data_IF_971669299061
#
_entry.id   IF_971669299061
#
_cell.length_a   1.000
_cell.length_b   1.000
_cell.length_c   1.000
_cell.angle_alpha   90.00
_cell.angle_beta   90.00
_cell.angle_gamma   90.00
#
_symmetry.space_group_name_H-M   'P 1'
#
loop_
_entity.id
_entity.type
_entity.pdbx_description
1 polymer ?
#
# COMPACT_ATOMS: atom_id res chain seq x y z
N UNK A 1 -2.56 -7.75 11.43
CA UNK A 1 -3.05 -6.62 10.76
C UNK A 1 -2.84 -5.05 11.09
N UNK A 2 -2.45 -4.40 10.26
CA UNK A 2 -2.13 -2.73 11.05
C UNK A 2 -2.76 -1.91 10.39
N UNK A 3 -3.70 -1.03 11.28
CA UNK A 3 -4.73 0.33 10.89
C UNK A 3 -3.95 1.64 10.95
N UNK A 4 -4.58 2.70 10.22
CA UNK A 4 -3.85 4.11 10.46
C UNK A 4 -5.13 4.78 11.37
N UNK A 5 -4.67 4.83 12.38
CA UNK A 5 -5.85 5.97 13.23
C UNK A 5 -6.11 7.75 12.02
N UNK A 6 -6.75 7.86 11.88
CA UNK A 6 -6.99 9.00 11.66
C UNK A 6 -7.01 10.25 12.69
N UNK A 7 -5.65 10.43 13.24
CA UNK A 7 -5.53 11.66 14.66
C UNK A 7 -6.26 12.94 14.02
N UNK A 8 -6.65 13.37 13.01
CA UNK A 8 -7.25 14.72 12.59
C UNK A 8 -8.50 14.31 13.03
N UNK A 9 -9.26 13.73 13.33
CA UNK A 9 -10.99 12.98 14.02
C UNK A 9 -10.83 12.79 15.03
N UNK A 10 -9.85 12.10 15.61
CA UNK A 10 -10.15 11.34 16.62
C UNK A 10 -8.96 11.19 17.31
N UNK A 11 -8.76 10.49 18.73
CA UNK A 11 -7.27 10.27 19.20
C UNK A 11 -7.35 8.45 19.27
N UNK A 12 -5.69 8.01 19.62
CA UNK A 12 -5.20 6.81 18.59
C UNK A 12 -6.45 6.02 20.38
N UNK A 13 -6.36 6.63 21.72
CA UNK A 13 -7.09 5.28 22.71
C UNK A 13 -8.38 5.49 22.51
N UNK A 14 -9.11 6.35 21.85
CA UNK A 14 -10.73 6.51 21.37
C UNK A 14 -10.85 4.94 20.39
N UNK A 15 -10.17 5.35 19.49
CA UNK A 15 -10.25 4.24 18.47
C UNK A 15 -9.97 3.06 18.90
N UNK A 16 -8.48 3.21 19.52
CA UNK A 16 -8.75 1.35 19.99
C UNK A 16 -9.70 0.83 21.32
N UNK A 17 -10.09 1.87 21.64
CA UNK A 17 -11.92 1.29 22.51
C UNK A 17 -12.52 0.75 21.86
N UNK A 18 -12.92 1.78 20.62
CA UNK A 18 -13.88 0.73 19.93
C UNK A 18 -13.76 -0.23 19.22
N UNK A 19 -12.11 -0.54 18.24
CA UNK A 19 -11.89 -1.70 18.03
C UNK A 19 -12.07 -2.79 19.00
N UNK A 20 -11.26 -2.71 20.28
CA UNK A 20 -12.05 -3.89 21.58
C UNK A 20 -13.27 -4.31 21.30
N UNK A 21 -14.02 -3.34 21.06
CA UNK A 21 -15.64 -3.75 21.34
C UNK A 21 -16.24 -4.29 19.97
N UNK A 22 -15.92 -4.07 18.66
CA UNK A 22 -15.82 -4.65 17.47
C UNK A 22 -15.37 -5.93 17.73
N UNK A 23 -14.24 -6.25 18.14
CA UNK A 23 -13.31 -7.49 17.83
C UNK A 23 -13.84 -8.31 19.14
N UNK A 24 -14.89 -7.75 20.02
CA UNK A 24 -15.33 -8.61 21.24
C UNK A 24 -16.56 -9.14 20.61
N UNK A 25 -17.25 -8.54 19.33
CA UNK A 25 -18.32 -9.01 18.91
C UNK A 25 -18.55 -10.35 17.90
N UNK A 26 -16.92 -10.24 17.59
CA UNK A 26 -16.59 -11.53 16.91
C UNK A 26 -15.91 -12.87 17.64
N UNK A 27 -17.25 -13.13 18.06
CA UNK A 27 -17.16 -14.49 18.79
C UNK A 27 -15.91 -15.19 18.41
N UNK A 28 -14.82 -15.40 18.98
CA UNK A 28 -13.75 -16.17 18.50
C UNK A 28 -13.08 -17.95 18.64
N UNK A 29 -14.15 -18.58 18.33
CA UNK A 29 -13.62 -20.05 18.12
C UNK A 29 -12.26 -20.13 17.78
N UNK A 30 -11.12 -19.89 17.92
CA UNK A 30 -9.83 -19.56 16.86
C UNK A 30 -9.03 -21.01 16.76
N UNK A 31 -8.75 -21.69 15.67
CA UNK A 31 -8.19 -22.54 14.69
C UNK A 31 -9.14 -23.38 14.20
N UNK A 32 -9.31 -23.25 12.99
CA UNK A 32 -10.20 -24.59 12.65
C UNK A 32 -8.51 -25.15 11.46
N UNK A 33 -7.68 -25.92 11.51
CA UNK A 33 -6.35 -26.35 11.20
C UNK A 33 -7.13 -27.47 10.62
N UNK A 34 -7.96 -28.10 11.06
CA UNK A 34 -9.46 -28.48 10.20
C UNK A 34 -10.37 -28.26 9.92
N UNK A 35 -10.41 -27.65 8.67
CA UNK A 35 -11.63 -26.83 8.40
C UNK A 35 -11.97 -28.06 7.21
N UNK A 36 -13.12 -28.93 7.40
CA UNK A 36 -13.75 -29.48 6.38
C UNK A 36 -13.90 -29.23 5.38
N UNK A 37 -13.48 -29.00 3.92
CA UNK A 37 -14.29 -29.18 2.66
C UNK A 37 -15.58 -29.28 2.56
N UNK A 38 -16.26 -28.47 1.94
CA UNK A 38 -17.60 -28.49 1.43
C UNK A 38 -17.77 -28.94 0.37
N UNK A 39 -19.10 -29.57 -0.53
CA UNK A 39 -19.10 -29.98 -1.53
C UNK A 39 -19.88 -29.06 -2.73
N UNK A 40 -20.17 -27.73 -1.89
CA UNK A 40 -20.52 -26.45 -2.95
C UNK A 40 -19.16 -25.78 -2.45
N UNK A 41 -18.67 -25.15 -3.85
CA UNK A 41 -17.51 -24.67 -3.97
C UNK A 41 -17.32 -23.06 -5.11
N UNK A 42 -16.72 -22.06 -4.19
CA UNK A 42 -16.95 -20.91 -4.98
C UNK A 42 -15.32 -20.52 -5.53
N UNK A 43 -14.91 -20.14 -6.41
CA UNK A 43 -13.85 -19.58 -7.28
C UNK A 43 -13.43 -18.11 -6.96
N UNK A 44 -12.74 -17.23 -6.48
CA UNK A 44 -12.44 -16.48 -7.05
C UNK A 44 -10.95 -15.78 -7.55
N UNK A 45 -11.04 -14.68 -7.73
CA UNK A 45 -9.64 -14.19 -8.93
C UNK A 45 -8.43 -13.98 -7.76
N UNK A 46 -7.44 -14.30 -8.10
CA UNK A 46 -6.29 -13.96 -6.99
C UNK A 46 -5.77 -13.07 -6.29
N UNK A 47 -6.62 -11.57 -6.96
CA UNK A 47 -6.48 -10.68 -6.02
C UNK A 47 -7.28 -10.32 -4.96
N UNK A 48 -8.93 -11.05 -5.19
CA UNK A 48 -9.79 -11.59 -4.03
C UNK A 48 -9.55 -12.14 -3.13
N UNK A 49 -8.46 -13.26 -3.97
CA UNK A 49 -8.35 -14.31 -2.98
C UNK A 49 -6.61 -13.83 -1.66
N UNK A 50 -6.02 -12.84 -2.35
CA UNK A 50 -5.08 -12.27 -1.07
C UNK A 50 -5.86 -11.31 -0.53
N UNK A 51 -7.26 -10.83 -0.77
CA UNK A 51 -8.02 -9.93 0.01
C UNK A 51 -8.64 -10.65 1.28
N UNK A 52 -8.87 -11.88 1.01
CA UNK A 52 -9.97 -12.61 1.61
C UNK A 52 -8.63 -13.11 3.12
N UNK A 53 -7.54 -13.47 2.50
CA UNK A 53 -6.34 -14.15 3.28
C UNK A 53 -6.53 -12.99 4.07
N UNK A 54 -6.29 -12.13 4.03
CA UNK A 54 -6.44 -10.53 5.01
C UNK A 54 -7.45 -9.99 6.23
N UNK A 55 -8.62 -11.05 5.86
CA UNK A 55 -9.84 -10.77 6.43
C UNK A 55 -11.02 -10.18 6.04
N UNK A 56 -10.95 -10.34 4.57
CA UNK A 56 -12.22 -9.64 3.88
C UNK A 56 -12.93 -10.26 3.78
N UNK A 57 -14.37 -10.22 3.50
CA UNK A 57 -15.11 -11.27 2.60
C UNK A 57 -15.31 -11.09 1.08
N UNK A 58 -15.79 -11.90 0.96
CA UNK A 58 -15.81 -12.65 -0.89
C UNK A 58 -17.08 -11.16 -1.33
N UNK A 59 -16.91 -10.19 -2.41
CA UNK A 59 -17.94 -9.43 -2.96
C UNK A 59 -17.97 -9.82 -4.58
N UNK A 60 -18.97 -9.89 -4.89
CA UNK A 60 -19.85 -10.44 -5.90
C UNK A 60 -18.83 -10.11 -7.28
N UNK A 61 -18.51 -9.24 -7.37
CA UNK A 61 -17.43 -8.73 -8.63
C UNK A 61 -15.73 -9.44 -8.35
N UNK A 62 -15.65 -10.45 -7.28
CA UNK A 62 -14.67 -10.99 -7.04
C UNK A 62 -14.49 -12.53 -7.56
N UNK A 63 -15.80 -12.88 -7.78
CA UNK A 63 -16.61 -14.27 -8.02
C UNK A 63 -16.17 -14.66 -8.96
N UNK A 64 -15.18 -15.30 -9.70
CA UNK A 64 -15.56 -16.03 -11.17
C UNK A 64 -16.24 -17.47 -11.29
N UNK A 65 -16.23 -18.10 -10.33
CA UNK A 65 -16.86 -19.17 -10.66
C UNK A 65 -17.84 -19.70 -9.24
N UNK A 66 -19.04 -20.33 -9.84
CA UNK A 66 -19.61 -20.98 -8.32
C UNK A 66 -20.45 -22.54 -8.99
N UNK A 67 -20.65 -23.38 -8.05
CA UNK A 67 -21.45 -24.52 -8.42
C UNK A 67 -23.00 -24.43 -8.92
N UNK A 68 -23.14 -25.26 -9.74
CA UNK A 68 -24.07 -24.90 -10.25
C UNK A 68 -25.67 -25.06 -9.29
N UNK A 69 -25.34 -25.86 -8.36
CA UNK A 69 -26.40 -25.47 -7.68
C UNK A 69 -26.73 -24.69 -5.96
N UNK A 70 -25.75 -23.99 -6.01
CA UNK A 70 -25.08 -23.29 -5.03
C UNK A 70 -26.42 -22.17 -5.29
N UNK A 71 -26.87 -21.81 -3.62
CA UNK A 71 -28.08 -21.01 -3.11
C UNK A 71 -27.61 -20.11 -2.15
N UNK A 72 -28.64 -18.99 -1.94
CA UNK A 72 -28.29 -18.21 -0.98
C UNK A 72 -28.35 -18.99 0.46
N UNK A 73 -27.50 -18.88 1.58
CA UNK A 73 -27.49 -19.28 2.79
C UNK A 73 -26.97 -20.42 2.62
N UNK A 74 -26.04 -21.61 1.64
CA UNK A 74 -25.53 -22.37 1.19
C UNK A 74 -23.71 -22.62 1.93
N UNK A 75 -23.58 -23.40 3.19
CA UNK A 75 -22.19 -23.53 3.45
C UNK A 75 -21.21 -23.66 2.39
N UNK A 76 -20.20 -23.07 1.98
CA UNK A 76 -19.77 -22.74 0.99
C UNK A 76 -17.99 -22.93 1.09
N UNK A 77 -17.41 -23.88 -0.06
CA UNK A 77 -15.94 -23.56 0.09
C UNK A 77 -15.22 -22.88 -0.53
N UNK A 78 -14.24 -21.58 -0.50
CA UNK A 78 -13.65 -21.10 -1.42
C UNK A 78 -12.52 -21.06 -1.72
N UNK A 79 -12.19 -20.79 -2.79
CA UNK A 79 -10.82 -20.92 -3.36
C UNK A 79 -10.49 -20.32 -4.25
N UNK A 80 -9.19 -19.64 -4.67
CA UNK A 80 -8.36 -18.54 -5.10
C UNK A 80 -8.01 -19.23 -6.27
N UNK A 81 -8.30 -18.54 -7.60
CA UNK A 81 -7.66 -18.91 -8.94
C UNK A 81 -6.59 -18.10 -9.40
N UNK A 82 -5.08 -18.86 -8.57
CA UNK A 82 -4.21 -18.14 -8.25
C UNK A 82 -3.14 -17.63 -10.03
N UNK A 83 -3.69 -18.66 -10.63
CA UNK A 83 -3.19 -18.26 -12.42
C UNK A 83 -4.10 -17.64 -13.10
N UNK A 84 -5.23 -17.29 -12.75
CA UNK A 84 -6.18 -16.24 -13.62
C UNK A 84 -6.49 -17.17 -14.63
N UNK A 85 -6.50 -18.40 -14.78
CA UNK A 85 -7.06 -19.46 -15.76
C UNK A 85 -8.64 -19.47 -15.90
N UNK A 86 -9.22 -19.05 -14.67
CA UNK A 86 -11.04 -19.58 -14.72
C UNK A 86 -11.66 -18.59 -15.38
N UNK A 87 -12.19 -19.05 -16.91
CA UNK A 87 -13.36 -18.07 -17.08
C UNK A 87 -14.67 -17.77 -16.54
N UNK A 88 -14.44 -16.53 -16.35
CA UNK A 88 -16.38 -16.29 -16.02
C UNK A 88 -17.66 -17.07 -15.97
N UNK A 89 -18.16 -16.97 -14.99
CA UNK A 89 -19.32 -18.15 -15.21
C UNK A 89 -19.23 -19.71 -15.87
N UNK A 90 -17.84 -19.89 -15.31
CA UNK A 90 -17.75 -21.49 -15.28
C UNK A 90 -18.25 -22.28 -13.97
N UNK A 91 -19.11 -23.65 -14.57
CA UNK A 91 -19.13 -24.22 -13.48
C UNK A 91 -18.61 -25.05 -12.35
N UNK A 92 -17.53 -25.32 -13.29
CA UNK A 92 -16.26 -26.28 -12.90
C UNK A 92 -15.26 -25.45 -13.30
N UNK A 93 -13.71 -26.00 -12.29
CA UNK A 93 -13.04 -25.54 -12.44
C UNK A 93 -11.66 -26.52 -12.15
N UNK A 94 -10.92 -27.44 -12.99
CA UNK A 94 -10.18 -28.04 -12.70
C UNK A 94 -8.18 -27.18 -12.61
N UNK A 95 -8.18 -26.32 -13.05
CA UNK A 95 -7.12 -25.40 -12.79
C UNK A 95 -6.25 -25.83 -11.47
N UNK A 96 -5.25 -24.74 -11.52
CA UNK A 96 -4.81 -24.65 -9.77
C UNK A 96 -5.52 -23.69 -8.98
N UNK A 97 -6.59 -24.27 -8.02
CA UNK A 97 -7.06 -23.69 -6.71
C UNK A 97 -6.06 -23.87 -5.51
N UNK A 98 -5.75 -22.59 -4.52
CA UNK A 98 -5.66 -22.77 -3.64
C UNK A 98 -6.99 -22.23 -2.93
N UNK A 99 -7.56 -23.30 -1.41
CA UNK A 99 -8.45 -23.17 -0.46
C UNK A 99 -7.90 -22.11 0.43
N UNK A 100 -8.55 -21.34 0.73
CA UNK A 100 -8.74 -19.55 1.44
C UNK A 100 -9.85 -20.14 3.14
N UNK A 101 -11.16 -21.04 2.79
CA UNK A 101 -11.91 -21.34 4.41
C UNK A 101 -13.34 -21.47 3.60
N UNK A 102 -13.98 -21.82 4.56
CA UNK A 102 -15.57 -21.59 4.30
C UNK A 102 -16.26 -20.45 4.64
N UNK A 103 -17.33 -20.00 3.57
CA UNK A 103 -18.24 -19.14 4.16
C UNK A 103 -19.81 -19.66 4.21
N UNK A 104 -20.48 -18.49 4.53
CA UNK A 104 -21.99 -18.93 4.11
C UNK A 104 -22.49 -17.92 2.91
N UNK A 105 -22.97 -18.40 1.56
CA UNK A 105 -23.29 -17.97 0.13
C UNK A 105 -24.29 -17.09 0.79
N UNK A 106 -24.29 -15.45 -0.11
CA UNK A 106 -25.07 -14.35 0.61
C UNK A 106 -26.20 -14.48 -0.47
N UNK A 107 -25.39 -15.28 -1.67
CA UNK A 107 -26.26 -14.97 -2.94
C UNK A 107 -26.51 -16.10 -3.79
N UNK A 108 -27.94 -16.45 -4.78
CA UNK A 108 -27.38 -17.91 -5.30
C UNK A 108 -26.27 -17.42 -6.99
N UNK A 109 -25.93 -18.63 -7.19
CA UNK A 109 -24.98 -19.10 -8.55
C UNK A 109 -26.03 -18.08 -9.77
N UNK A 110 -27.25 -17.80 -9.86
CA UNK A 110 -28.09 -17.36 -11.18
C UNK A 110 -27.95 -15.57 -10.36
N UNK A 111 -28.20 -15.27 -9.40
CA UNK A 111 -28.17 -13.83 -9.04
C UNK A 111 -26.38 -13.29 -9.73
N UNK A 112 -25.48 -14.19 -8.64
CA UNK A 112 -24.61 -13.70 -9.55
C UNK A 112 -23.67 -13.47 -10.92
N UNK A 113 -24.26 -14.20 -11.41
CA UNK A 113 -24.01 -14.27 -13.15
C UNK A 113 -25.42 -13.96 -13.69
N UNK A 114 -26.36 -13.52 -13.48
CA UNK A 114 -27.69 -13.06 -14.66
C UNK A 114 -27.30 -11.65 -14.70
N UNK A 115 -26.98 -11.69 -16.14
CA UNK A 115 -26.66 -10.54 -17.47
C UNK A 115 -27.15 -8.76 -17.10
N UNK A 116 -27.91 -8.85 -16.38
CA UNK A 116 -28.91 -8.04 -16.30
C UNK A 116 -28.31 -6.58 -15.14
N UNK A 117 -27.21 -6.68 -14.12
CA UNK A 117 -26.47 -5.82 -13.53
C UNK A 117 -25.05 -6.19 -12.60
N UNK A 118 -23.90 -5.15 -12.97
CA UNK A 118 -23.02 -5.29 -11.99
C UNK A 118 -23.74 -4.95 -10.45
N UNK A 119 -23.97 -5.98 -9.94
CA UNK A 119 -24.28 -6.29 -8.67
C UNK A 119 -22.86 -5.88 -7.71
N UNK A 120 -23.17 -5.48 -6.90
CA UNK A 120 -22.10 -4.91 -5.65
C UNK A 120 -22.58 -5.02 -4.62
N UNK A 121 -21.44 -5.58 -3.76
CA UNK A 121 -22.12 -6.18 -2.14
C UNK A 121 -21.31 -7.27 -1.77
N UNK A 122 -21.24 -8.26 -0.78
CA UNK A 122 -21.38 -9.05 -0.12
C UNK A 122 -22.15 -10.23 -1.44
N UNK A 123 -21.14 -11.21 -1.68
CA UNK A 123 -21.40 -12.78 -2.24
C UNK A 123 -21.38 -14.09 -1.18
N UNK A 124 -20.27 -14.10 -0.75
CA UNK A 124 -19.83 -14.61 0.44
C UNK A 124 -19.39 -14.26 1.84
N UNK A 125 -19.70 -14.54 2.96
CA UNK A 125 -19.45 -14.27 3.97
C UNK A 125 -18.58 -15.31 4.47
N UNK A 126 -17.36 -15.01 4.61
CA UNK A 126 -16.46 -15.94 5.48
C UNK A 126 -16.26 -16.04 6.66
N UNK A 127 -17.03 -17.09 7.55
CA UNK A 127 -17.37 -17.66 8.60
C UNK A 127 -16.02 -18.39 8.96
N UNK A 128 -14.97 -19.52 8.49
CA UNK A 128 -14.02 -19.95 8.64
C UNK A 128 -12.60 -20.14 7.74
N UNK A 129 -12.54 -18.80 7.41
CA UNK A 129 -10.94 -18.60 6.71
C UNK A 129 -9.75 -19.38 7.49
N UNK A 130 -9.00 -19.77 6.78
CA UNK A 130 -7.87 -20.08 6.95
C UNK A 130 -6.87 -19.40 7.99
N UNK A 131 -6.58 -17.72 7.81
CA UNK A 131 -6.10 -17.21 8.41
C UNK A 131 -7.17 -16.02 9.28
N UNK A 132 -7.63 -15.84 10.21
CA UNK A 132 -8.40 -15.30 10.80
C UNK A 132 -7.94 -13.52 11.06
N UNK A 133 -8.42 -12.76 10.18
CA UNK A 133 -7.91 -11.89 10.29
C UNK A 133 -9.32 -10.96 10.17
N UNK A 134 -9.58 -9.88 11.12
CA UNK A 134 -10.93 -8.92 11.21
C UNK A 134 -11.13 -8.02 9.78
N UNK A 135 -12.39 -8.25 9.42
CA UNK A 135 -12.94 -7.36 8.74
C UNK A 135 -12.81 -5.78 8.89
N UNK A 136 -12.69 -4.81 7.72
CA UNK A 136 -12.70 -3.49 8.25
C UNK A 136 -13.49 -3.00 7.08
N UNK A 137 -14.28 -3.10 6.83
CA UNK A 137 -15.47 -3.09 5.70
C UNK A 137 -16.82 -2.24 6.58
N UNK A 138 -16.74 -1.31 6.11
CA UNK A 138 -17.59 0.04 6.67
C UNK A 138 -17.19 -0.03 8.68
N UNK A 139 -16.13 -0.32 9.24
CA UNK A 139 -15.75 -0.31 10.05
C UNK A 139 -15.04 1.23 10.75
N UNK A 140 -16.03 1.83 11.24
CA UNK A 140 -15.17 3.02 11.92
C UNK A 140 -14.90 3.77 10.37
N UNK A 141 -15.53 4.60 9.49
CA UNK A 141 -15.24 5.19 8.41
C UNK A 141 -15.02 6.69 8.79
N UNK A 142 -13.79 6.76 8.63
CA UNK A 142 -13.38 8.68 8.56
C UNK A 142 -12.44 8.01 9.70
N UNK A 143 -12.25 7.35 10.57
CA UNK A 143 -11.21 7.02 11.64
C UNK A 143 -10.17 6.26 11.64
N UNK A 144 -9.92 5.30 10.74
CA UNK A 144 -9.48 4.22 9.82
C UNK A 144 -8.85 4.27 8.47
N UNK A 145 -7.81 4.21 8.35
CA UNK A 145 -7.23 3.49 7.08
C UNK A 145 -6.42 2.67 7.12
N UNK A 146 -6.71 1.21 6.53
CA UNK A 146 -6.04 0.26 6.28
C UNK A 146 -4.39 0.61 5.95
N UNK A 147 -3.77 -0.11 6.30
CA UNK A 147 -2.24 0.41 6.05
C UNK A 147 -1.27 -0.14 6.15
N UNK A 148 -0.08 -1.56 5.84
CA UNK A 148 0.88 -1.56 5.92
C UNK A 148 1.96 -0.64 6.89
N UNK A 149 2.54 -1.51 7.59
CA UNK A 149 3.25 -0.51 8.73
C UNK A 149 4.51 -0.07 7.49
N UNK A 150 4.88 -0.40 6.66
CA UNK A 150 6.00 -0.08 6.05
C UNK A 150 5.09 1.35 5.49
N UNK A 151 4.73 1.44 4.78
CA UNK A 151 3.81 2.24 4.01
C UNK A 151 3.77 3.54 4.93
N UNK A 152 3.15 2.97 6.66
CA UNK A 152 3.00 4.24 7.41
C UNK A 152 4.35 4.91 8.01
N UNK A 153 5.17 4.00 8.23
CA UNK A 153 6.52 4.89 8.73
C UNK A 153 7.19 5.70 7.39
N UNK A 154 6.73 5.55 6.25
CA UNK A 154 7.32 6.50 5.24
C UNK A 154 6.93 8.08 5.22
N UNK A 155 5.53 8.21 5.67
CA UNK A 155 5.48 9.51 5.66
C UNK A 155 5.74 10.46 7.01
N UNK A 156 6.21 9.23 8.36
CA UNK A 156 7.26 9.44 9.69
C UNK A 156 8.39 10.14 9.27
N UNK A 157 8.54 9.36 8.21
CA UNK A 157 10.26 9.52 7.70
C UNK A 157 10.18 10.77 7.06
N UNK A 158 9.74 10.84 6.10
CA UNK A 158 9.50 12.67 5.16
C UNK A 158 9.07 13.71 6.58
N UNK A 159 8.36 13.39 7.55
CA UNK A 159 8.81 14.48 8.76
C UNK A 159 7.95 15.65 8.13
N UNK A 160 6.63 15.96 7.35
CA UNK A 160 5.98 17.05 6.95
C UNK A 160 5.45 17.89 7.95
N UNK A 161 6.06 19.45 8.31
CA UNK A 161 5.87 20.56 9.44
C UNK A 161 4.55 21.11 8.86
N UNK A 162 3.18 21.31 9.61
CA UNK A 162 2.60 22.13 9.44
C UNK A 162 2.88 23.67 9.07
N UNK A 163 1.87 23.86 7.93
CA UNK A 163 2.30 25.31 7.01
C UNK A 163 3.21 24.89 5.93
N UNK A 164 3.96 23.37 5.70
CA UNK A 164 4.42 23.14 4.44
C UNK A 164 3.84 23.08 3.14
N UNK A 165 4.35 23.14 1.97
CA UNK A 165 3.78 22.76 0.56
C UNK A 165 4.89 21.65 0.44
N UNK A 166 3.76 20.26 0.54
CA UNK A 166 4.22 18.91 0.00
C UNK A 166 3.76 18.14 -1.13
N UNK A 167 4.66 17.53 -1.47
CA UNK A 167 4.24 16.87 -3.48
C UNK A 167 4.48 15.53 -2.94
N UNK A 168 2.81 14.92 -2.89
CA UNK A 168 3.02 13.63 -3.39
C UNK A 168 2.86 12.95 -5.13
N UNK A 169 3.81 12.33 -5.67
CA UNK A 169 4.16 12.66 -7.28
C UNK A 169 3.15 11.08 -7.78
N UNK A 170 2.90 10.00 -6.82
CA UNK A 170 2.33 9.30 -7.21
C UNK A 170 1.53 8.59 -6.01
N UNK A 171 0.09 9.46 -5.56
CA UNK A 171 -0.46 9.01 -4.44
C UNK A 171 -1.26 8.41 -4.34
N UNK A 172 -1.95 7.90 -5.29
CA UNK A 172 -3.13 6.97 -4.97
C UNK A 172 -3.09 5.73 -4.40
N UNK A 173 -4.16 5.22 -3.75
CA UNK A 173 -5.10 5.67 -3.32
C UNK A 173 -5.59 7.13 -2.20
N UNK A 174 -4.61 7.31 -2.00
CA UNK A 174 -4.25 8.60 -1.22
C UNK A 174 -3.58 8.17 0.74
N UNK A 175 -3.57 7.22 0.74
CA UNK A 175 -3.03 6.60 1.93
C UNK A 175 -2.16 7.34 2.61
N UNK A 176 -1.06 7.82 1.56
CA UNK A 176 0.02 8.34 2.06
C UNK A 176 0.11 10.07 2.27
N UNK A 177 -0.90 10.27 0.97
CA UNK A 177 -1.17 11.78 1.21
C UNK A 177 -1.84 12.39 2.19
N UNK A 178 -2.73 11.33 2.36
CA UNK A 178 -3.83 11.73 3.36
C UNK A 178 -3.02 11.76 5.04
N UNK A 179 -2.27 10.72 5.50
CA UNK A 179 -1.22 10.83 6.51
C UNK A 179 -0.92 11.91 6.48
N UNK A 180 0.03 12.72 5.63
CA UNK A 180 1.09 13.31 5.25
C UNK A 180 0.19 15.08 6.15
N UNK A 181 -0.96 14.80 5.04
CA UNK A 181 -2.07 16.32 5.55
C UNK A 181 -2.58 15.97 7.45
N UNK A 182 -2.69 14.52 7.70
CA UNK A 182 -2.85 14.88 8.98
C UNK A 182 -2.01 14.71 9.70
N UNK A 183 -0.40 14.41 9.63
CA UNK A 183 0.94 14.41 10.37
C UNK A 183 0.66 16.26 10.02
N UNK A 184 0.20 17.20 9.44
CA UNK A 184 0.59 18.44 8.91
C UNK A 184 -0.77 19.20 10.09
N UNK A 185 -1.53 18.52 10.56
CA UNK A 185 -2.86 18.81 11.35
C UNK A 185 -3.90 19.72 10.04
N UNK A 186 -3.35 19.30 8.89
CA UNK A 186 -4.78 19.91 7.48
C UNK A 186 -3.56 21.17 7.76
N UNK A 187 -2.55 21.89 8.35
CA UNK A 187 -2.54 22.93 7.67
C UNK A 187 -1.44 22.99 7.03
N UNK A 188 -0.71 23.89 5.92
CA UNK A 188 -0.43 24.10 5.16
C UNK A 188 -1.00 23.77 3.31
N UNK A 189 -0.06 22.56 2.56
CA UNK A 189 -0.83 22.57 1.21
C UNK A 189 0.22 20.83 0.69
N UNK A 190 -1.01 20.17 0.74
CA UNK A 190 -0.43 18.80 0.10
C UNK A 190 -1.24 18.74 -1.50
N UNK A 191 0.06 18.56 -2.05
CA UNK A 191 -0.05 18.18 -3.68
C UNK A 191 -0.74 16.42 -3.82
N UNK A 192 -1.00 16.15 -4.50
CA UNK A 192 -1.49 14.48 -4.76
C UNK A 192 -2.23 14.37 -6.26
N UNK A 193 -0.78 14.11 -7.06
CA UNK A 193 -0.68 13.57 -8.53
C UNK A 193 -1.46 12.22 -8.78
N UNK A 194 -1.83 11.86 -9.46
CA UNK A 194 -2.05 10.48 -10.41
C UNK A 194 -2.58 10.80 -11.87
N UNK A 195 -1.84 9.72 -12.15
CA UNK A 195 -1.76 9.45 -13.87
C UNK A 195 -3.38 9.05 -14.70
N UNK A 196 -4.34 8.28 -13.08
CA UNK A 196 -5.27 7.71 -13.72
C UNK A 196 -6.53 8.46 -13.18
N UNK A 197 -7.65 9.34 -13.95
CA UNK A 197 -8.94 10.03 -13.49
C UNK A 197 -9.12 9.15 -12.11
N UNK A 198 -9.73 7.86 -12.47
CA UNK A 198 -10.36 7.17 -11.49
C UNK A 198 -9.64 7.07 -10.24
N UNK A 199 -8.35 6.96 -9.84
CA UNK A 199 -7.88 7.17 -8.95
C UNK A 199 -7.09 8.13 -8.55
N UNK A 200 -7.29 9.40 -8.77
CA UNK A 200 -7.53 10.66 -8.26
C UNK A 200 -8.75 10.76 -7.63
N UNK A 201 -10.18 10.73 -8.37
CA UNK A 201 -10.86 10.78 -7.88
C UNK A 201 -11.45 9.70 -6.32
N UNK A 202 -10.57 8.40 -6.33
CA UNK A 202 -10.59 7.85 -4.72
C UNK A 202 -9.52 8.52 -4.00
N UNK A 203 -8.92 9.70 -4.41
CA UNK A 203 -8.11 10.29 -3.26
C UNK A 203 -8.69 11.33 -2.95
N UNK A 204 -9.42 12.03 -3.93
CA UNK A 204 -10.46 13.15 -3.05
C UNK A 204 -11.60 12.36 -2.76
N UNK A 205 -11.92 11.07 -2.84
CA UNK A 205 -13.19 10.57 -1.45
C UNK A 205 -12.59 10.12 -0.36
N UNK A 206 -11.28 9.74 -0.59
CA UNK A 206 -10.56 9.72 0.38
C UNK A 206 -10.05 10.81 1.51
N UNK A 207 -9.72 11.84 1.01
CA UNK A 207 -9.61 13.27 1.52
C UNK A 207 -11.02 13.68 2.23
N UNK A 208 -12.15 13.61 1.85
CA UNK A 208 -13.13 14.10 1.90
C UNK A 208 -13.36 13.08 3.11
N UNK A 209 -13.93 11.84 3.27
CA UNK A 209 -14.24 11.01 4.11
C UNK A 209 -13.41 11.15 5.53
N UNK A 210 -12.08 11.32 5.33
CA UNK A 210 -11.17 11.41 6.50
C UNK A 210 -11.22 12.69 7.02
N UNK A 211 -11.61 13.95 6.38
CA UNK A 211 -11.86 15.17 6.76
C UNK A 211 -10.96 16.15 6.38
N UNK A 212 -10.21 15.94 5.30
CA UNK A 212 -9.05 16.85 5.57
C UNK A 212 -8.89 17.66 4.22
N UNK A 213 -8.83 18.71 4.16
CA UNK A 213 -9.40 20.45 3.26
C UNK A 213 -7.49 20.40 2.51
N UNK A 214 -6.40 20.26 3.09
CA UNK A 214 -5.21 20.70 2.92
C UNK A 214 -5.17 19.75 1.50
N UNK A 215 -5.70 18.63 1.76
CA UNK A 215 -5.08 17.64 -0.06
C UNK A 215 -5.71 18.80 -1.00
N UNK A 216 -5.04 18.91 -2.09
CA UNK A 216 -5.68 19.18 -3.56
C UNK A 216 -4.77 17.96 -4.40
N UNK A 217 -5.82 17.70 -5.00
CA UNK A 217 -5.88 16.25 -5.77
C UNK A 217 -5.86 16.07 -7.66
N UNK A 218 -4.90 16.00 -8.26
CA UNK A 218 -4.94 16.57 -10.04
C UNK A 218 -4.73 14.82 -10.49
N UNK A 219 -5.36 14.80 -11.49
CA UNK A 219 -5.20 13.80 -12.54
C UNK A 219 -4.01 14.56 -13.50
N UNK A 220 -2.97 14.01 -13.58
CA UNK A 220 -1.56 14.84 -14.14
C UNK A 220 -0.52 13.65 -14.33
N UNK A 221 0.35 13.71 -14.97
CA UNK A 221 1.53 12.33 -15.45
C UNK A 221 2.75 13.56 -14.86
N UNK A 222 2.92 12.76 -14.14
CA UNK A 222 4.62 13.33 -12.89
C UNK A 222 5.81 12.86 -13.28
N UNK A 223 5.62 12.78 -14.85
CA UNK A 223 7.08 12.67 -15.44
C UNK A 223 7.12 13.82 -16.25
N UNK A 224 6.02 14.76 -15.84
CA UNK A 224 5.67 15.68 -16.59
C UNK A 224 5.37 17.31 -16.31
N UNK A 225 5.41 17.25 -14.50
CA UNK A 225 5.15 17.81 -13.56
C UNK A 225 6.10 18.87 -13.38
N UNK A 226 7.57 19.16 -13.96
CA UNK A 226 8.09 20.03 -13.64
C UNK A 226 7.46 21.12 -15.31
N UNK A 227 7.68 22.57 -14.79
CA UNK A 227 7.35 23.40 -15.91
C UNK A 227 8.46 23.94 -16.18
N UNK A 228 8.69 24.45 -17.62
CA UNK A 228 9.89 25.16 -18.27
C UNK A 228 9.92 25.48 -18.72
N UNK A 229 8.75 26.51 -18.77
CA UNK A 229 8.32 27.87 -19.32
C UNK A 229 8.65 28.88 -17.92
N UNK A 230 9.28 30.44 -17.84
CA UNK A 230 9.25 31.22 -17.06
C UNK A 230 7.96 32.30 -16.74
N UNK A 231 6.68 31.63 -17.44
CA UNK A 231 5.59 32.03 -17.60
C UNK A 231 5.04 32.50 -15.71
N UNK A 232 4.06 33.05 -15.39
CA UNK A 232 4.49 33.36 -13.76
C UNK A 232 3.42 32.28 -13.54
N UNK A 233 3.41 31.88 -12.21
CA UNK A 233 2.65 30.78 -11.67
C UNK A 233 1.15 31.86 -11.13
N UNK A 234 0.67 31.64 -12.38
CA UNK A 234 -1.36 32.11 -12.33
C UNK A 234 -1.95 30.85 -12.47
N UNK A 235 -1.46 29.33 -12.04
CA UNK A 235 -2.36 28.69 -12.06
C UNK A 235 -2.10 27.55 -10.67
N UNK A 236 -2.97 27.31 -9.65
CA UNK A 236 -3.11 26.42 -8.81
C UNK A 236 -2.50 25.23 -8.98
N UNK A 237 -2.26 24.34 -10.24
CA UNK A 237 -2.39 23.46 -10.55
C UNK A 237 -0.75 23.06 -11.14
N UNK A 238 -0.94 21.45 -11.73
CA UNK A 238 0.77 21.53 -12.09
C UNK A 238 0.13 21.61 -13.93
N UNK A 239 1.60 21.79 -14.47
CA UNK A 239 2.83 21.62 -13.87
C UNK A 239 3.74 22.87 -13.19
N UNK A 240 4.46 22.33 -12.31
CA UNK A 240 5.01 23.41 -11.37
C UNK A 240 6.16 23.98 -11.63
N UNK A 241 6.76 25.28 -11.11
CA UNK A 241 8.29 25.80 -10.90
C UNK A 241 9.09 25.13 -10.71
N UNK A 242 10.14 24.76 -10.75
CA UNK A 242 11.38 23.86 -10.07
C UNK A 242 11.57 25.16 -8.86
N UNK A 243 12.07 24.50 -7.49
CA UNK A 243 11.94 24.30 -6.27
C UNK A 243 11.58 25.24 -5.66
N UNK A 244 9.99 24.71 -5.94
CA UNK A 244 8.74 25.21 -5.19
C UNK A 244 7.81 24.23 -4.27
N UNK A 245 8.51 22.56 -3.60
CA UNK A 245 7.97 22.21 -2.59
C UNK A 245 9.08 21.92 -1.60
N UNK A 246 8.41 21.91 -0.38
CA UNK A 246 9.00 21.87 0.81
C UNK A 246 9.40 20.59 1.04
N UNK A 247 8.37 19.54 0.28
CA UNK A 247 8.77 18.51 0.80
C UNK A 247 8.41 17.46 -0.18
N UNK A 248 8.75 16.60 -0.84
CA UNK A 248 8.78 15.56 -2.42
C UNK A 248 8.51 13.64 -1.17
N UNK A 249 6.90 13.23 -1.53
CA UNK A 249 6.99 12.03 -1.69
C UNK A 249 7.15 11.54 -2.64
N UNK A 250 7.94 10.33 -3.02
CA UNK A 250 8.38 9.88 -4.58
C UNK A 250 7.81 8.03 -3.99
N UNK A 251 6.28 7.68 -4.25
CA UNK A 251 6.08 6.44 -3.90
C UNK A 251 5.97 5.54 -4.99
N UNK A 252 6.91 5.39 -5.59
CA UNK A 252 7.00 5.17 -6.57
C UNK A 252 6.10 3.76 -7.35
N UNK A 253 5.84 3.89 -8.49
CA UNK A 253 5.38 2.41 -9.31
C UNK A 253 5.82 1.77 -9.71
N UNK A 254 6.18 0.75 -9.14
CA UNK A 254 7.30 -0.64 -8.77
C UNK A 254 6.51 -2.06 -9.38
N UNK A 255 7.33 -3.05 -9.44
CA UNK A 255 7.05 -4.41 -10.03
C UNK A 255 5.94 -4.42 -8.38
N UNK A 256 6.39 -4.51 -7.14
CA UNK A 256 4.91 -5.19 -6.48
C UNK A 256 5.78 -6.30 -5.68
N UNK A 257 6.75 -6.84 -5.97
CA UNK A 257 7.51 -7.99 -5.37
C UNK A 257 7.22 -8.81 -3.92
N UNK A 258 7.16 -7.19 -3.61
CA UNK A 258 6.85 -7.42 -1.80
C UNK A 258 5.33 -7.46 -1.47
N UNK A 259 4.93 -7.65 -2.14
CA UNK A 259 3.58 -7.61 -1.59
C UNK A 259 2.88 -8.73 -0.93
N UNK A 260 2.24 -8.78 0.11
CA UNK A 260 1.77 -10.11 1.03
C UNK A 260 0.25 -9.92 1.16
N UNK A 261 -0.21 -11.05 1.22
CA UNK A 261 -0.18 -12.58 0.31
C UNK A 261 -0.35 -12.45 -0.92
N UNK A 262 0.76 -12.52 -1.23
CA UNK A 262 1.40 -12.74 -2.88
C UNK A 262 1.16 -14.22 -3.88
N UNK A 263 0.12 -14.88 -4.31
CA UNK A 263 0.15 -16.62 -3.87
C UNK A 263 0.49 -16.63 -5.53
N UNK A 264 0.87 -15.82 -6.37
CA UNK A 264 1.45 -15.93 -7.78
C UNK A 264 1.61 -14.91 -8.37
N UNK A 265 2.68 -14.60 -9.53
CA UNK A 265 2.88 -13.41 -9.90
C UNK A 265 2.63 -14.21 -11.44
N UNK A 266 2.06 -13.46 -13.05
CA UNK A 266 2.06 -14.44 -13.90
C UNK A 266 2.36 -12.72 -14.69
N UNK A 267 3.60 -12.24 -14.59
CA UNK A 267 4.34 -11.15 -15.40
C UNK A 267 6.05 -11.72 -15.79
N UNK A 268 5.79 -10.98 -16.70
CA UNK A 268 7.20 -11.47 -17.18
C UNK A 268 8.32 -10.51 -16.65
N UNK A 269 9.75 -11.31 -17.31
CA UNK A 269 10.67 -10.26 -16.64
C UNK A 269 11.16 -9.13 -17.09
N UNK A 270 10.39 -9.06 -18.42
CA UNK A 270 10.65 -7.67 -19.16
C UNK A 270 9.68 -6.20 -18.41
N UNK A 271 8.36 -7.31 -18.19
CA UNK A 271 7.25 -6.57 -17.58
C UNK A 271 7.59 -5.94 -15.42
N UNK A 272 8.52 -7.31 -15.59
CA UNK A 272 9.08 -7.07 -14.08
C UNK A 272 10.40 -5.68 -14.01
N UNK A 273 11.37 -5.95 -15.32
CA UNK A 273 11.85 -4.62 -15.26
C UNK A 273 11.62 -3.11 -16.13
N UNK A 274 10.48 -3.01 -16.15
CA UNK A 274 10.38 -1.50 -16.90
C UNK A 274 9.90 -0.51 -16.00
N UNK A 275 9.97 -1.20 -14.81
CA UNK A 275 9.98 -0.26 -14.00
C UNK A 275 10.63 1.27 -14.11
N UNK A 276 12.47 0.76 -13.86
CA UNK A 276 13.09 1.35 -13.42
C UNK A 276 13.74 2.53 -14.21
N UNK A 277 13.27 2.78 -15.88
CA UNK A 277 12.97 4.34 -16.53
C UNK A 277 12.16 4.85 -15.82
N UNK A 278 10.85 4.27 -15.50
CA UNK A 278 10.15 5.16 -15.15
C UNK A 278 10.07 5.61 -13.79
N UNK A 279 11.01 5.53 -12.97
CA UNK A 279 11.08 5.43 -11.70
C UNK A 279 12.29 6.70 -11.44
N UNK A 280 13.80 6.69 -12.54
CA UNK A 280 14.28 7.85 -13.03
C UNK A 280 13.46 9.11 -13.29
N UNK A 281 12.61 8.56 -14.08
CA UNK A 281 12.35 9.77 -14.59
C UNK A 281 11.56 10.70 -13.52
N UNK A 282 10.69 10.10 -13.08
CA UNK A 282 9.67 10.50 -11.85
C UNK A 282 10.82 11.55 -10.57
N UNK A 283 11.68 10.50 -10.43
CA UNK A 283 13.06 11.31 -9.32
C UNK A 283 13.79 12.33 -10.47
N UNK A 284 14.06 12.08 -11.31
CA UNK A 284 14.32 13.88 -11.68
C UNK A 284 13.50 14.32 -11.96
N UNK A 285 12.55 14.49 -11.81
CA UNK A 285 11.11 15.80 -11.79
C UNK A 285 11.27 16.11 -10.06
N UNK A 286 11.49 15.01 -9.00
CA UNK A 286 11.30 15.22 -8.05
C UNK A 286 12.63 15.89 -7.24
N UNK A 287 13.62 16.01 -7.93
CA UNK A 287 14.65 16.72 -7.73
C UNK A 287 14.94 18.13 -8.04
N UNK A 288 14.31 18.00 -9.37
CA UNK A 288 14.11 19.21 -9.55
C UNK A 288 13.09 20.17 -8.85
N UNK A 289 11.80 19.55 -8.61
CA UNK A 289 10.77 20.51 -7.91
C UNK A 289 11.24 20.65 -6.22
N UNK A 290 12.13 20.09 -5.93
CA UNK A 290 12.08 20.25 -4.52
C UNK A 290 13.01 21.18 -4.12
N UNK A 291 12.84 22.30 -3.20
CA UNK A 291 13.74 23.54 -2.84
C UNK A 291 15.04 22.70 -2.08
N UNK A 292 16.05 23.76 -2.04
CA UNK A 292 17.27 24.27 -1.08
C UNK A 292 16.93 24.05 -0.08
N UNK A 293 17.35 22.98 0.85
CA UNK A 293 16.74 22.59 2.32
C UNK A 293 15.83 21.36 2.13
N UNK A 294 15.07 21.44 1.29
CA UNK A 294 14.32 20.31 1.08
C UNK A 294 14.38 18.69 1.36
N UNK A 295 13.11 17.94 1.92
CA UNK A 295 13.73 16.55 1.56
C UNK A 295 13.04 16.00 0.83
N UNK A 296 13.62 14.91 0.32
CA UNK A 296 12.79 14.00 -1.01
C UNK A 296 12.67 12.39 0.22
N UNK A 297 11.46 11.93 -0.28
CA UNK A 297 11.96 10.72 0.04
C UNK A 297 10.99 9.96 -1.09
N UNK A 298 11.57 8.53 -1.15
CA UNK A 298 11.61 7.40 -2.33
C UNK A 298 11.45 6.12 -1.39
N UNK A 299 10.29 5.35 -2.14
CA UNK A 299 9.58 4.55 -1.67
C UNK A 299 9.04 3.73 -2.46
N UNK A 300 8.96 1.95 -2.04
CA UNK A 300 8.84 1.44 -3.01
C UNK A 300 8.02 0.03 -2.39
N UNK A 301 7.56 -0.56 -2.96
CA UNK A 301 6.62 -2.18 -2.38
C UNK A 301 7.83 -3.10 -3.10
N UNK A 302 8.43 -2.78 -3.65
CA UNK A 302 9.03 -4.28 -4.54
C UNK A 302 10.99 -4.71 -3.53
N UNK A 303 11.52 -5.70 -4.06
CA UNK A 303 12.27 -6.61 -3.17
C UNK A 303 13.37 -6.24 -4.60
N UNK A 304 13.32 -5.53 -5.37
CA UNK A 304 14.26 -6.19 -6.21
C UNK A 304 15.59 -4.70 -6.35
N UNK A 305 16.68 -4.86 -6.20
CA UNK A 305 18.13 -4.28 -6.72
C UNK A 305 17.86 -3.07 -7.33
N UNK A 306 17.45 -3.35 -8.81
CA UNK A 306 17.25 -2.65 -9.08
C UNK A 306 16.41 -1.31 -9.26
N UNK A 307 15.24 -1.23 -8.76
CA UNK A 307 14.44 -0.63 -8.45
C UNK A 307 14.49 0.42 -6.97
N UNK A 308 15.89 -0.40 -6.11
CA UNK A 308 15.97 0.38 -4.72
C UNK A 308 17.02 0.48 -4.63
N UNK A 309 18.26 0.07 -4.08
CA UNK A 309 19.62 0.33 -3.89
C UNK A 309 20.04 0.98 -5.42
N UNK A 310 19.95 0.72 -6.24
CA UNK A 310 20.65 0.92 -7.49
C UNK A 310 19.62 1.93 -8.32
N UNK A 311 19.21 2.35 -8.16
CA UNK A 311 18.01 3.73 -7.69
C UNK A 311 18.79 4.80 -6.81
N UNK A 312 19.20 4.40 -5.47
CA UNK A 312 20.22 5.12 -4.93
C UNK A 312 20.91 5.58 -5.28
N UNK A 313 22.27 4.73 -5.80
CA UNK A 313 23.19 4.61 -6.71
C UNK A 313 23.37 5.64 -7.43
N UNK A 314 22.22 4.85 -8.37
CA UNK A 314 22.09 6.28 -10.08
C UNK A 314 21.55 7.94 -9.15
N UNK A 315 20.85 8.26 -8.36
CA UNK A 315 20.28 9.57 -7.44
C UNK A 315 21.63 10.09 -7.38
N UNK A 316 22.46 9.40 -6.25
CA UNK A 316 23.44 9.97 -5.94
C UNK A 316 24.53 10.43 -6.83
N UNK A 317 24.83 9.62 -7.86
CA UNK A 317 25.83 9.79 -8.90
C UNK A 317 25.27 10.98 -9.98
N UNK A 318 23.85 11.17 -9.85
CA UNK A 318 23.43 11.75 -11.18
C UNK A 318 23.21 13.39 -10.98
N UNK A 319 22.72 13.58 -9.45
CA UNK A 319 22.12 14.47 -8.59
C UNK A 319 23.19 14.72 -7.17
N UNK A 320 24.32 15.59 -7.67
CA UNK A 320 25.49 16.03 -6.47
C UNK A 320 24.94 16.76 -5.67
N UNK A 321 23.77 17.75 -5.48
CA UNK A 321 22.94 18.18 -4.94
C UNK A 321 21.86 17.93 -3.88
N UNK A 322 21.64 16.24 -4.07
CA UNK A 322 21.38 15.37 -2.91
C UNK A 322 22.15 14.52 -2.04
N UNK A 323 21.99 14.39 -0.87
CA UNK A 323 22.55 13.73 -0.26
C UNK A 323 21.87 12.67 0.60
N UNK A 324 22.27 11.71 0.87
CA UNK A 324 21.36 10.75 2.17
C UNK A 324 21.87 10.55 3.26
N UNK A 325 20.37 10.88 4.01
CA UNK A 325 20.17 11.57 5.38
C UNK A 325 19.66 9.59 5.93
N UNK A 326 19.71 9.76 7.50
CA UNK A 326 19.01 8.76 8.23
C UNK A 326 17.78 9.15 8.34
N UNK A 327 17.13 8.22 9.10
CA UNK A 327 15.73 8.08 9.10
C UNK A 327 15.00 7.69 10.15
N UNK A 328 13.92 8.66 10.60
CA UNK A 328 13.82 7.98 12.31
C UNK A 328 11.72 8.27 12.13
N UNK A 329 11.10 7.22 12.33
CA UNK A 329 12.27 5.92 13.11
C UNK A 329 12.53 5.08 11.89
N UNK A 330 13.63 3.89 12.76
CA UNK A 330 14.33 3.42 12.28
C UNK A 330 13.88 2.01 12.36
N UNK A 331 12.95 1.27 11.55
CA UNK A 331 12.50 0.26 11.80
C UNK A 331 12.33 -1.27 10.96
N UNK A 332 13.11 -0.47 9.70
CA UNK A 332 13.39 -1.65 8.62
C UNK A 332 15.15 -1.91 8.95
N UNK A 333 15.77 -3.24 8.30
CA UNK A 333 17.05 -3.64 8.13
C UNK A 333 17.69 -2.32 7.31
N UNK A 334 19.29 -2.15 6.90
CA UNK A 334 20.12 -1.74 6.24
C UNK A 334 19.53 -2.51 4.91
N UNK A 335 19.76 -1.50 3.94
CA UNK A 335 20.23 -1.95 2.64
C UNK A 335 20.60 -3.48 2.31
N UNK A 336 20.38 -3.59 0.95
CA UNK A 336 20.91 -4.63 0.31
C UNK A 336 22.32 -4.52 0.02
N UNK A 337 23.23 -5.39 -0.13
CA UNK A 337 24.56 -5.01 -1.13
C UNK A 337 24.29 -5.26 -2.23
N UNK A 338 24.95 -4.67 -3.27
CA UNK A 338 25.30 -5.37 -5.18
C UNK A 338 25.05 -4.09 -6.06
N UNK A 339 24.55 -2.89 -4.93
CA UNK A 339 24.66 -1.57 -5.75
C UNK A 339 26.12 -0.25 -5.65
N UNK A 340 27.01 -1.19 -5.50
CA UNK A 340 27.93 -0.09 -4.90
C UNK A 340 27.89 1.07 -3.95
N UNK A 341 27.18 0.95 -3.09
CA UNK A 341 26.78 1.89 -1.92
C UNK A 341 28.07 1.18 -0.72
N UNK A 342 28.70 2.37 -0.37
CA UNK A 342 28.95 1.97 1.12
C UNK A 342 28.49 1.25 2.25
N UNK A 343 29.05 0.59 3.11
CA UNK A 343 28.35 0.10 4.57
C UNK A 343 27.36 1.61 5.49
N UNK A 344 28.04 3.13 5.35
CA UNK A 344 27.23 3.70 5.81
C UNK A 344 25.87 4.24 5.28
N UNK A 345 26.43 4.43 3.66
CA UNK A 345 25.27 4.14 3.25
C UNK A 345 24.00 3.54 3.23
N UNK A 346 24.25 2.29 3.13
CA UNK A 346 22.96 1.06 3.25
C UNK A 346 22.22 1.52 4.47
N UNK A 347 23.55 1.99 5.76
CA UNK A 347 23.00 1.90 7.12
C UNK A 347 21.72 3.10 7.09
N UNK A 348 21.88 3.70 6.43
CA UNK A 348 20.52 5.07 6.07
C UNK A 348 19.74 4.67 5.07
N UNK A 349 19.40 3.46 4.94
CA UNK A 349 18.24 2.85 4.20
C UNK A 349 17.85 2.38 5.09
N UNK A 350 16.07 1.69 4.73
CA UNK A 350 15.09 1.36 5.42
C UNK A 350 14.25 -0.59 4.47
N UNK A 351 14.59 -1.49 4.88
CA UNK A 351 14.57 -2.31 3.97
C UNK A 351 13.67 -3.40 4.55
N UNK A 352 12.56 -3.60 4.18
CA UNK A 352 11.65 -4.91 4.93
C UNK A 352 12.06 -5.78 4.33
N UNK A 353 12.82 -6.79 5.13
CA UNK A 353 12.90 -8.04 4.76
C UNK A 353 11.42 -9.25 4.63
N UNK A 354 10.69 -9.67 3.92
CA UNK A 354 9.54 -10.97 4.29
C UNK A 354 10.26 -12.04 4.98
N UNK A 355 11.65 -12.00 4.82
CA UNK A 355 12.16 -13.21 5.29
C UNK A 355 13.20 -13.37 6.57
N UNK A 356 12.74 -12.46 7.01
CA UNK A 356 13.92 -12.05 8.70
C UNK A 356 13.31 -12.71 9.58
N UNK A 357 12.19 -13.25 9.71
CA UNK A 357 11.96 -14.04 10.85
C UNK A 357 10.92 -15.29 10.44
N UNK A 358 11.22 -16.88 10.95
CA UNK A 358 10.64 -17.93 10.16
C UNK A 358 9.36 -17.38 10.88
N UNK A 359 8.57 -18.09 9.64
CA UNK A 359 6.91 -18.28 10.10
C UNK A 359 6.48 -18.84 11.04
N UNK A 360 5.74 -18.36 11.87
CA UNK A 360 5.40 -18.98 12.92
C UNK A 360 3.94 -19.50 12.58
N UNK A 361 3.62 -20.40 13.16
CA UNK A 361 1.90 -20.88 13.15
C UNK A 361 1.69 -20.38 14.70
N UNK A 362 0.73 -19.35 14.91
CA UNK A 362 0.07 -18.68 15.82
C UNK A 362 -0.68 -20.29 16.52
N UNK A 363 -0.49 -21.13 17.32
CA UNK A 363 -0.60 -22.00 18.48
C UNK A 363 -1.92 -20.44 19.77
N UNK A 364 -2.84 -20.93 19.82
CA UNK A 364 -3.49 -20.08 21.04
C UNK A 364 -2.49 -19.90 22.18
N UNK A 365 -2.29 -21.11 22.16
CA UNK A 365 -1.05 -20.79 23.51
C UNK A 365 0.02 -19.77 23.18
N UNK A 366 0.72 -19.92 22.48
CA UNK A 366 1.96 -19.37 22.16
C UNK A 366 1.57 -17.74 21.72
N UNK A 367 0.24 -17.51 21.53
CA UNK A 367 -0.28 -16.17 21.18
C UNK A 367 -0.52 -15.45 22.89
N UNK A 368 -1.15 -16.41 23.75
CA UNK A 368 -1.40 -16.10 24.93
C UNK A 368 -0.03 -15.75 26.01
N UNK A 369 0.61 -16.10 25.55
CA UNK A 369 2.22 -16.40 26.33
C UNK A 369 2.88 -15.02 25.92
N UNK A 370 2.80 -14.68 24.48
CA UNK A 370 2.96 -13.59 23.64
C UNK A 370 3.46 -12.31 24.77
N UNK A 371 4.25 -11.51 24.76
CA UNK A 371 5.13 -10.27 25.59
C UNK A 371 4.75 -9.34 24.53
N UNK A 372 3.93 -8.25 24.68
CA UNK A 372 3.74 -6.67 24.07
C UNK A 372 5.52 -6.19 23.12
N UNK A 373 6.26 -6.89 23.53
CA UNK A 373 7.32 -6.70 22.89
C UNK A 373 7.86 -7.55 22.03
N UNK A 374 7.48 -9.01 22.01
CA UNK A 374 7.72 -9.95 21.33
C UNK A 374 6.77 -9.58 19.99
N UNK A 375 5.18 -9.29 20.22
CA UNK A 375 4.18 -8.91 19.13
C UNK A 375 4.68 -7.69 18.36
N UNK A 376 5.27 -6.85 18.83
CA UNK A 376 5.84 -5.05 18.41
C UNK A 376 7.17 -5.85 17.17
N UNK A 377 7.78 -6.85 17.39
CA UNK A 377 8.99 -7.26 16.88
C UNK A 377 8.58 -7.78 15.88
N UNK A 378 7.66 -8.81 15.76
CA UNK A 378 6.91 -9.64 15.15
C UNK A 378 6.49 -8.94 14.13
N UNK A 379 5.81 -7.64 14.40
CA UNK A 379 5.03 -6.41 13.69
C UNK A 379 5.96 -5.35 12.45
N UNK A 380 7.21 -5.43 13.17
CA UNK A 380 8.08 -5.06 12.46
C UNK A 380 8.80 -5.70 11.37
N UNK A 381 9.25 -6.91 11.53
CA UNK A 381 9.63 -8.22 10.72
C UNK A 381 9.00 -8.19 10.22
N UNK A 382 8.11 -9.48 10.20
CA UNK A 382 6.79 -10.01 9.77
C UNK A 382 6.07 -8.86 8.72
N UNK A 383 5.91 -8.39 8.07
CA UNK A 383 5.64 -7.27 7.06
C UNK A 383 6.04 -7.56 5.59
N UNK A 384 5.58 -6.67 4.69
CA UNK A 384 5.33 -7.21 3.08
C UNK A 384 7.27 -6.37 2.91
N UNK A 385 7.61 -7.16 1.94
CA UNK A 385 8.93 -6.31 1.08
C UNK A 385 8.73 -4.72 0.75
N UNK A 386 9.41 -3.99 1.50
CA UNK A 386 9.39 -2.35 1.58
C UNK A 386 10.54 -1.63 1.37
N UNK A 387 10.71 -0.39 0.96
CA UNK A 387 11.96 0.05 0.78
C UNK A 387 11.56 1.25 0.87
N UNK A 388 12.30 2.00 1.85
CA UNK A 388 12.77 3.50 1.90
C UNK A 388 13.81 4.38 1.58
N UNK A 389 14.01 5.59 0.98
CA UNK A 389 15.81 6.32 0.98
C UNK A 389 15.23 7.74 1.04
N UNK A 390 16.10 8.42 1.79
CA UNK A 390 15.46 9.82 2.29
C UNK A 390 16.84 10.36 1.97
N UNK A 391 16.69 11.49 1.21
CA UNK A 391 17.52 12.84 0.79
C UNK A 391 17.10 14.00 1.21
N UNK A 392 18.16 14.78 1.49
CA UNK A 392 18.19 16.42 1.63
C UNK A 392 18.76 17.00 0.53
N UNK A 393 18.07 18.03 0.10
CA UNK A 393 18.54 19.17 -0.93
C UNK A 393 19.82 19.55 -0.55
N UNK A 394 20.71 19.66 -0.16
CA UNK A 394 21.70 20.67 0.22
C UNK A 394 22.20 22.32 -0.43
N UNK A 395 21.93 21.81 -2.17
CA UNK A 395 22.30 23.24 -3.16
C UNK A 395 21.34 23.00 -3.87
N UNK A 396 20.61 24.73 -4.19
CA UNK A 396 19.86 24.61 -5.84
C UNK A 396 21.10 24.07 -6.65
N UNK A 397 19.68 23.21 -8.04
CA UNK A 397 20.24 22.99 -8.86
C UNK A 397 21.18 23.76 -10.00
N UNK A 398 20.74 25.13 -9.79
CA UNK A 398 21.26 26.29 -10.76
C UNK A 398 22.83 26.76 -10.38
N UNK A 399 23.14 26.37 -9.12
CA UNK A 399 24.21 26.31 -8.94
C UNK A 399 25.43 25.94 -9.25
N UNK A 400 26.07 25.83 -10.53
CA UNK A 400 27.26 25.49 -10.72
C UNK A 400 28.21 25.54 -9.52
N UNK A 401 28.79 24.28 -9.47
CA UNK A 401 30.25 24.28 -8.72
C UNK A 401 31.03 25.38 -9.16
N UNK A 402 31.62 26.33 -8.06
CA UNK A 402 33.05 27.24 -8.59
C UNK A 402 33.86 25.94 -9.16
N UNK A 403 34.13 24.88 -8.85
CA UNK A 403 35.40 24.23 -9.08
C UNK A 403 35.34 23.36 -9.78
N UNK A 404 33.74 23.55 -10.73
CA UNK A 404 34.02 22.69 -12.63
C UNK A 404 34.33 23.57 -13.84
#
# INVERSE_FOLDING_TARGET
TTVRVNTHLTSVQHVKTLLLDEFQKVCVNLLLKNIKKQQCEAVVGAQCGNAVLRGAHVYVPGIVSASSFMKAGDVISVYSDIKGKCKKGAREFDGTKVFLGNGISARSRKEIFSGLCELKGIGIRMTEPIYLSPSFDNVLPGYLFLQNLPSAVVTHVLHPQPGERVLDLCAAPGGKATHIAALMHDQGEVIALDKIPNKVEKIKQNALLLGLNSIKAFCFDGTKALKHDMTEDTQEGPPFSPESFDRILLDAPCSGMGQRPNMACTWTLKEVMSYQPLQRKLFSVAAQLLKPGGMLVYSTCTITLAENEEQVAWALSTFPCLQLQPQEPRIGEEGMMGAGLSLEQLRQLQRFDPSAVPLQDPDQDALRDATAEDMIRLANKDCIGFFIAKFLKWKSTSEKDPQK
#
